data_IF_688300315008
#
_entry.id   IF_688300315008
#
_cell.length_a   1.000
_cell.length_b   1.000
_cell.length_c   1.000
_cell.angle_alpha   90.00
_cell.angle_beta   90.00
_cell.angle_gamma   90.00
#
_symmetry.space_group_name_H-M   'P 1'
#
loop_
_entity.id
_entity.type
_entity.pdbx_description
1 polymer ?
#
# COMPACT_ATOMS: atom_id res chain seq x y z
N UNK A 1 37.38 5.03 -9.86
CA UNK A 1 37.39 4.97 -8.50
C UNK A 1 36.17 5.45 -7.96
N UNK A 2 35.19 4.74 -6.87
CA UNK A 2 34.62 5.37 -6.35
C UNK A 2 32.95 5.50 -6.78
N UNK A 3 32.26 4.77 -7.15
CA UNK A 3 30.76 4.27 -7.11
C UNK A 3 30.36 4.31 -6.00
N UNK A 4 29.45 5.33 -5.21
CA UNK A 4 28.96 4.59 -4.43
C UNK A 4 27.19 5.88 -4.66
N UNK A 5 26.30 4.97 -5.45
CA UNK A 5 25.02 5.44 -5.33
C UNK A 5 24.01 4.08 -4.68
N UNK A 6 23.63 5.14 -3.64
CA UNK A 6 22.88 3.66 -2.46
C UNK A 6 21.61 3.67 -3.51
N UNK A 7 21.28 2.26 -2.68
CA UNK A 7 20.35 0.94 -3.25
C UNK A 7 19.14 1.49 -3.19
N UNK A 8 18.95 2.37 -2.44
CA UNK A 8 17.41 2.55 -1.39
C UNK A 8 16.39 3.45 -2.07
N UNK A 9 16.25 3.79 -3.42
CA UNK A 9 15.62 4.68 -3.90
C UNK A 9 14.86 4.28 -5.54
N UNK A 10 15.03 2.88 -6.15
CA UNK A 10 14.49 2.34 -7.27
C UNK A 10 13.45 1.09 -7.70
N UNK A 11 12.56 1.66 -6.53
CA UNK A 11 11.95 0.21 -6.60
C UNK A 11 10.32 0.51 -6.36
N UNK A 12 9.20 1.55 -6.87
CA UNK A 12 8.28 1.62 -7.20
C UNK A 12 7.68 2.51 -8.60
N UNK A 13 8.39 1.42 -9.57
CA UNK A 13 7.75 2.04 -11.08
C UNK A 13 8.17 0.80 -12.18
N UNK A 14 6.99 -0.40 -11.91
CA UNK A 14 7.23 -1.50 -12.33
C UNK A 14 5.69 -1.90 -13.06
N UNK A 15 4.09 -1.10 -12.23
CA UNK A 15 2.82 -1.16 -12.17
C UNK A 15 2.25 -0.16 -13.04
N UNK A 16 2.56 0.73 -13.74
CA UNK A 16 1.78 1.64 -14.20
C UNK A 16 2.85 2.37 -15.92
N UNK A 17 3.12 1.02 -16.35
CA UNK A 17 3.64 1.78 -17.92
C UNK A 17 2.86 0.00 -19.04
N UNK A 18 2.03 -0.37 -18.59
CA UNK A 18 1.65 -1.26 -19.72
C UNK A 18 0.08 -1.10 -20.58
N UNK A 19 -0.46 0.61 -20.20
CA UNK A 19 -1.39 0.92 -21.12
C UNK A 19 -1.31 1.99 -22.16
N UNK A 20 -0.19 1.98 -22.65
CA UNK A 20 0.22 2.76 -24.13
C UNK A 20 0.82 2.06 -25.27
N UNK A 21 0.49 1.06 -25.70
CA UNK A 21 0.76 1.03 -26.91
C UNK A 21 0.05 -0.25 -27.38
N UNK A 22 -0.31 -1.02 -27.80
CA UNK A 22 -0.88 -2.65 -28.37
C UNK A 22 0.23 -3.06 -28.94
N UNK A 23 1.08 -4.33 -28.29
CA UNK A 23 1.61 -5.17 -28.50
C UNK A 23 2.01 -5.93 -27.39
N UNK A 24 0.99 -7.51 -27.61
CA UNK A 24 1.08 -8.93 -26.87
C UNK A 24 2.17 -9.34 -26.57
N UNK A 25 2.70 -9.62 -25.54
CA UNK A 25 3.79 -10.80 -24.44
C UNK A 25 4.31 -10.07 -23.72
N UNK A 26 4.42 -10.97 -22.47
CA UNK A 26 5.34 -10.75 -20.95
C UNK A 26 5.56 -11.79 -20.83
N UNK A 27 6.63 -11.96 -20.54
CA UNK A 27 7.47 -13.34 -20.39
C UNK A 27 8.02 -12.93 -18.86
N UNK A 28 7.99 -14.17 -17.69
CA UNK A 28 8.26 -13.64 -16.49
C UNK A 28 9.92 -14.79 -16.34
N UNK A 29 10.72 -14.48 -15.72
CA UNK A 29 11.84 -14.75 -15.16
C UNK A 29 12.00 -14.50 -13.79
N UNK A 30 11.81 -16.00 -13.00
CA UNK A 30 12.19 -16.27 -11.51
C UNK A 30 13.73 -16.33 -11.01
N UNK A 31 14.02 -15.60 -10.34
CA UNK A 31 14.66 -15.59 -9.42
C UNK A 31 14.60 -15.97 -7.84
N UNK A 32 15.76 -16.88 -7.33
CA UNK A 32 15.15 -17.46 -6.14
C UNK A 32 16.48 -17.78 -4.97
N UNK A 33 16.53 -17.08 -3.62
CA UNK A 33 17.60 -17.17 -3.04
C UNK A 33 16.62 -17.18 -1.19
N UNK A 34 17.20 -17.71 -0.62
CA UNK A 34 16.93 -18.35 0.76
C UNK A 34 16.75 -17.54 2.11
N UNK A 35 16.37 -17.89 2.94
CA UNK A 35 16.13 -17.71 4.59
C UNK A 35 16.50 -16.40 5.66
N UNK A 36 15.43 -17.09 6.60
CA UNK A 36 15.26 -15.43 7.66
C UNK A 36 14.81 -16.30 9.05
N UNK A 37 15.85 -16.80 9.88
CA UNK A 37 15.97 -17.83 10.71
C UNK A 37 16.17 -16.87 12.19
N UNK A 38 17.19 -16.08 11.95
CA UNK A 38 17.91 -15.31 13.81
C UNK A 38 17.04 -14.23 14.39
N UNK A 39 15.76 -14.12 14.36
CA UNK A 39 15.28 -13.47 14.98
C UNK A 39 14.72 -13.60 16.27
N UNK A 40 14.09 -14.68 16.02
CA UNK A 40 13.63 -15.02 17.72
C UNK A 40 14.12 -15.36 18.90
N UNK A 41 15.63 -15.29 18.92
CA UNK A 41 16.33 -15.54 20.26
C UNK A 41 16.94 -14.85 20.92
N UNK A 42 15.94 -13.39 20.87
CA UNK A 42 16.44 -12.64 21.31
C UNK A 42 15.07 -11.97 22.88
N UNK A 43 14.46 -12.60 22.78
CA UNK A 43 13.00 -11.95 23.45
C UNK A 43 13.18 -12.74 25.05
N UNK A 44 14.05 -13.80 25.41
CA UNK A 44 13.74 -14.63 26.42
C UNK A 44 14.61 -14.13 27.03
N UNK A 45 15.49 -13.35 27.41
CA UNK A 45 16.07 -12.93 28.75
C UNK A 45 15.65 -11.83 29.51
N UNK A 46 14.48 -11.96 30.07
CA UNK A 46 13.98 -11.37 31.69
C UNK A 46 13.74 -11.80 32.26
N UNK A 47 14.67 -12.15 33.97
CA UNK A 47 13.81 -12.69 34.67
C UNK A 47 13.10 -11.99 35.63
N UNK A 48 11.58 -12.57 36.37
CA UNK A 48 10.61 -12.07 36.93
C UNK A 48 10.69 -13.20 37.93
N UNK A 49 11.14 -12.07 39.76
CA UNK A 49 10.86 -13.05 41.03
C UNK A 49 9.89 -13.53 41.33
N UNK A 50 9.96 -14.86 41.74
CA UNK A 50 8.72 -15.63 42.20
C UNK A 50 8.13 -15.41 43.63
N UNK A 51 6.91 -14.99 43.20
CA UNK A 51 5.24 -15.10 44.19
C UNK A 51 4.49 -16.32 44.67
N UNK A 52 4.89 -17.11 45.25
CA UNK A 52 3.40 -18.35 45.96
C UNK A 52 3.03 -19.35 45.24
N UNK A 53 3.51 -20.52 45.23
CA UNK A 53 3.04 -21.57 44.79
C UNK A 53 1.62 -22.25 44.41
N UNK A 54 0.63 -21.51 45.34
CA UNK A 54 -0.49 -22.22 44.85
C UNK A 54 -1.99 -21.62 44.36
N UNK A 55 -1.50 -20.00 44.39
CA UNK A 55 -2.56 -19.35 43.45
C UNK A 55 -2.56 -20.06 42.06
N UNK A 56 -0.69 -20.09 41.52
CA UNK A 56 -1.06 -20.53 39.87
C UNK A 56 -1.63 -21.50 39.55
N UNK A 57 -2.18 -22.65 40.36
CA UNK A 57 -3.00 -23.61 40.41
C UNK A 57 -3.95 -23.48 39.64
N UNK A 58 -4.64 -22.78 40.74
CA UNK A 58 -6.18 -22.56 40.56
C UNK A 58 -6.36 -21.72 39.14
N UNK A 59 -5.39 -20.80 39.25
CA UNK A 59 -6.15 -19.85 37.88
C UNK A 59 -5.67 -20.31 36.55
N UNK A 60 -4.33 -21.25 36.31
CA UNK A 60 -4.08 -22.65 35.43
C UNK A 60 -5.51 -23.47 34.93
N UNK A 61 -6.46 -23.77 35.95
CA UNK A 61 -7.26 -25.05 35.53
C UNK A 61 -8.34 -24.25 35.84
N UNK A 62 -8.40 -23.05 35.75
CA UNK A 62 -10.08 -22.06 35.52
C UNK A 62 -9.77 -21.42 33.86
N UNK A 63 -8.60 -20.84 34.15
CA UNK A 63 -8.02 -20.86 32.53
C UNK A 63 -8.08 -21.81 31.07
N UNK A 64 -7.89 -23.15 31.97
CA UNK A 64 -7.75 -24.33 30.83
C UNK A 64 -9.05 -24.31 30.13
N UNK A 65 -10.14 -24.19 31.13
CA UNK A 65 -11.35 -24.57 31.01
C UNK A 65 -11.99 -23.64 29.96
N UNK A 66 -11.54 -22.46 30.46
CA UNK A 66 -12.38 -20.92 29.23
C UNK A 66 -11.24 -21.09 28.08
N UNK A 67 -10.09 -21.17 28.06
CA UNK A 67 -9.26 -21.87 26.50
C UNK A 67 -10.01 -22.78 25.50
N UNK A 68 -10.47 -24.18 26.66
CA UNK A 68 -10.99 -25.05 26.10
C UNK A 68 -12.27 -24.74 25.71
N UNK A 69 -13.11 -23.62 26.20
CA UNK A 69 -14.79 -23.75 25.60
C UNK A 69 -14.60 -22.86 24.28
N UNK A 70 -13.64 -21.52 24.24
CA UNK A 70 -13.52 -20.93 23.14
C UNK A 70 -12.45 -21.58 22.28
N UNK A 71 -12.20 -22.96 22.28
CA UNK A 71 -11.47 -23.84 20.96
C UNK A 71 -12.49 -24.50 20.22
N UNK A 72 -14.03 -24.63 20.45
CA UNK A 72 -14.75 -24.68 19.72
C UNK A 72 -14.78 -23.80 18.41
N UNK A 73 -13.65 -24.31 17.48
CA UNK A 73 -13.89 -23.26 15.82
C UNK A 73 -15.00 -23.31 15.29
N UNK A 74 -15.39 -22.51 15.50
CA UNK A 74 -16.41 -21.77 13.98
C UNK A 74 -15.59 -21.82 13.31
N UNK A 75 -15.45 -22.99 12.43
CA UNK A 75 -15.08 -22.56 11.13
C UNK A 75 -16.03 -21.70 10.22
N UNK A 76 -16.27 -20.67 10.58
CA UNK A 76 -16.40 -19.29 9.43
C UNK A 76 -16.08 -19.35 8.12
N UNK A 77 -17.02 -20.74 7.54
CA UNK A 77 -16.27 -20.87 6.49
C UNK A 77 -16.77 -19.81 4.79
N UNK A 78 -15.39 -19.35 4.57
CA UNK A 78 -15.53 -17.79 3.76
C UNK A 78 -16.09 -18.51 2.39
N UNK A 79 -17.91 -17.88 2.01
CA UNK A 79 -18.30 -18.15 1.08
C UNK A 79 -17.97 -17.45 -0.25
N UNK A 80 -17.14 -17.56 -1.00
CA UNK A 80 -16.60 -17.52 -2.07
C UNK A 80 -17.48 -17.27 -3.50
N UNK A 81 -17.30 -16.45 -3.78
CA UNK A 81 -18.92 -16.57 -5.11
C UNK A 81 -17.83 -17.72 -6.14
N UNK A 82 -18.60 -17.78 -7.17
CA UNK A 82 -18.13 -19.10 -7.89
C UNK A 82 -17.36 -18.48 -9.55
N UNK A 83 -17.30 -17.21 -9.24
CA UNK A 83 -17.05 -16.27 -10.42
C UNK A 83 -16.87 -15.32 -10.19
N UNK A 84 -15.90 -14.31 -10.47
CA UNK A 84 -15.80 -13.22 -10.77
C UNK A 84 -15.29 -12.10 -11.86
N UNK A 85 -15.40 -10.99 -12.45
CA UNK A 85 -15.21 -10.21 -13.49
C UNK A 85 -13.45 -10.34 -13.47
N UNK A 86 -13.03 -10.02 -11.90
CA UNK A 86 -11.54 -9.79 -11.73
C UNK A 86 -11.14 -10.19 -10.39
N UNK A 87 -9.89 -10.96 -10.09
CA UNK A 87 -9.40 -11.30 -8.74
C UNK A 87 -8.31 -10.45 -8.74
N UNK A 88 -8.36 -9.20 -7.56
CA UNK A 88 -7.27 -8.59 -6.86
C UNK A 88 -6.72 -9.60 -5.84
N UNK A 89 -5.02 -9.63 -5.54
CA UNK A 89 -4.07 -10.77 -4.72
C UNK A 89 -3.61 -9.77 -3.71
N UNK A 90 -4.09 -9.41 -2.50
CA UNK A 90 -3.47 -8.48 -1.58
C UNK A 90 -4.15 -7.45 -1.27
N UNK A 91 -4.09 -7.53 0.19
CA UNK A 91 -4.86 -6.38 0.65
C UNK A 91 -4.48 -4.89 1.11
N UNK A 92 -3.17 -4.60 0.45
CA UNK A 92 -2.42 -3.41 0.57
C UNK A 92 -2.79 -2.35 -0.20
N UNK A 93 -2.01 -0.89 -0.05
CA UNK A 93 -2.87 -0.24 -0.12
C UNK A 93 -2.83 -0.19 -2.18
N UNK A 94 -2.07 -0.89 -2.75
CA UNK A 94 -2.16 -1.24 -4.06
C UNK A 94 -3.89 -2.00 -4.90
N UNK A 95 -3.39 -2.72 -4.06
CA UNK A 95 -4.73 -3.95 -3.92
C UNK A 95 -5.90 -3.14 -4.26
N UNK A 96 -6.08 -2.38 -2.86
CA UNK A 96 -6.96 -1.86 -2.55
C UNK A 96 -7.72 -0.48 -3.25
N UNK A 97 -6.46 0.28 -4.03
CA UNK A 97 -6.81 0.84 -4.87
C UNK A 97 -6.85 0.55 -6.33
N UNK A 98 -6.32 -0.57 -6.65
CA UNK A 98 -7.23 -1.64 -7.62
C UNK A 98 -8.72 -1.93 -7.90
N UNK A 99 -8.26 -2.49 -6.80
CA UNK A 99 -10.34 -2.76 -6.47
C UNK A 99 -10.86 -1.60 -6.49
N UNK A 100 -10.80 -0.55 -6.16
CA UNK A 100 -11.46 1.00 -5.96
C UNK A 100 -12.18 1.24 -7.08
N UNK A 101 -10.75 1.58 -7.93
CA UNK A 101 -11.09 2.21 -9.93
C UNK A 101 -11.73 0.89 -10.53
N UNK A 102 -11.77 -0.33 -10.16
CA UNK A 102 -12.06 -1.13 -11.05
C UNK A 102 -13.55 -1.43 -10.62
N UNK A 103 -13.83 -0.88 -9.68
CA UNK A 103 -15.46 -1.22 -9.29
C UNK A 103 -16.23 0.47 -9.29
N UNK A 104 -15.78 1.63 -9.71
CA UNK A 104 -15.38 3.13 -10.36
C UNK A 104 -15.87 3.11 -11.79
N UNK A 105 -15.12 2.20 -12.25
CA UNK A 105 -15.06 1.40 -13.58
C UNK A 105 -16.35 0.43 -14.42
N UNK A 106 -17.03 -0.06 -13.19
CA UNK A 106 -18.17 -0.51 -13.69
C UNK A 106 -18.20 -1.79 -13.22
N UNK A 107 -17.07 -2.35 -12.66
CA UNK A 107 -16.91 -3.82 -12.68
C UNK A 107 -17.67 -4.09 -11.22
N UNK A 108 -18.46 -4.62 -11.08
CA UNK A 108 -19.78 -4.95 -9.96
C UNK A 108 -18.90 -6.47 -9.12
N UNK A 109 -18.45 -7.49 -9.64
CA UNK A 109 -18.20 -8.65 -9.71
C UNK A 109 -16.71 -8.86 -9.18
N UNK A 110 -15.64 -7.71 -9.24
CA UNK A 110 -14.43 -7.84 -9.08
C UNK A 110 -14.22 -8.22 -7.36
N UNK A 111 -13.01 -8.95 -7.04
CA UNK A 111 -12.72 -9.66 -6.04
C UNK A 111 -11.52 -9.22 -5.16
N UNK A 112 -11.12 -9.09 -4.23
CA UNK A 112 -9.99 -8.70 -3.42
C UNK A 112 -9.68 -9.89 -2.59
N UNK A 113 -8.66 -10.60 -2.59
CA UNK A 113 -8.76 -11.41 -1.25
C UNK A 113 -6.95 -11.34 -0.59
N UNK A 114 -7.11 -11.29 0.53
CA UNK A 114 -6.06 -10.83 1.52
C UNK A 114 -5.62 -12.21 2.68
N UNK A 115 -4.57 -13.02 2.09
CA UNK A 115 -4.09 -14.08 3.35
C UNK A 115 -4.65 -14.08 4.99
N UNK A 116 -4.38 -12.39 5.36
CA UNK A 116 -4.15 -12.38 6.61
C UNK A 116 -5.72 -11.01 7.09
N UNK A 117 -5.18 -10.07 7.30
CA UNK A 117 -5.79 -8.78 7.30
C UNK A 117 -5.65 -7.82 6.27
N UNK A 118 -6.70 -6.95 5.62
CA UNK A 118 -6.22 -5.28 5.38
C UNK A 118 -5.01 -4.88 5.87
N UNK A 119 -3.56 -4.15 4.96
CA UNK A 119 -3.36 -3.62 5.55
C UNK A 119 -1.88 -4.60 5.87
N UNK A 120 -1.69 -5.93 6.56
CA UNK A 120 -1.00 -6.13 6.95
C UNK A 120 0.40 -7.04 6.33
N UNK A 121 0.68 -6.25 5.11
CA UNK A 121 1.50 -6.34 4.56
C UNK A 121 2.83 -4.76 4.77
N UNK A 122 3.15 -4.16 3.51
CA UNK A 122 4.31 -3.11 4.11
C UNK A 122 3.35 -1.65 4.09
N UNK A 123 1.75 -1.93 4.10
CA UNK A 123 1.06 -1.03 4.20
C UNK A 123 0.86 -0.28 5.57
N UNK A 124 0.84 -0.96 6.83
CA UNK A 124 0.72 -0.70 7.96
C UNK A 124 1.56 0.14 8.95
N UNK A 125 3.06 -0.35 8.45
CA UNK A 125 3.92 0.64 8.86
C UNK A 125 4.72 1.87 7.73
N UNK A 126 3.96 2.11 6.81
CA UNK A 126 4.14 3.16 5.73
C UNK A 126 4.16 4.26 7.04
N UNK A 127 5.08 5.65 6.32
CA UNK A 127 4.96 6.80 6.84
C UNK A 127 3.90 7.96 6.35
N UNK A 128 3.51 7.44 5.34
CA UNK A 128 1.88 8.07 5.19
C UNK A 128 2.33 9.26 4.22
N UNK A 129 3.47 9.35 3.55
CA UNK A 129 3.91 10.87 2.98
C UNK A 129 3.18 11.14 1.61
N UNK A 130 2.45 11.97 1.26
CA UNK A 130 1.53 12.31 0.04
C UNK A 130 2.34 13.39 -0.29
N UNK A 131 2.96 13.52 -1.36
CA UNK A 131 3.62 14.13 -2.01
C UNK A 131 3.67 14.31 -3.36
N UNK A 132 3.06 15.79 -3.92
CA UNK A 132 2.60 15.51 -5.39
C UNK A 132 3.02 15.62 -6.73
N UNK A 133 4.20 16.41 -6.34
CA UNK A 133 5.41 17.16 -7.20
C UNK A 133 6.62 16.13 -7.69
N UNK A 134 7.08 15.88 -8.57
CA UNK A 134 8.19 15.19 -9.02
C UNK A 134 8.74 15.68 -9.78
N UNK A 135 10.10 15.30 -10.08
CA UNK A 135 10.67 15.65 -11.37
C UNK A 135 9.84 15.24 -12.70
N UNK A 136 9.38 14.32 -12.50
CA UNK A 136 8.72 13.54 -13.81
C UNK A 136 7.36 14.09 -13.98
N UNK A 137 6.72 14.75 -14.94
CA UNK A 137 5.40 15.38 -15.39
C UNK A 137 4.27 14.28 -14.81
N UNK A 138 5.05 12.71 -15.90
CA UNK A 138 3.80 11.80 -15.62
C UNK A 138 3.38 11.32 -14.38
N UNK A 139 4.61 11.53 -13.69
CA UNK A 139 4.69 10.75 -12.08
C UNK A 139 3.44 11.69 -11.15
N UNK A 140 3.76 13.17 -11.61
CA UNK A 140 3.59 14.41 -10.98
C UNK A 140 1.73 14.52 -11.30
N UNK A 141 1.84 13.81 -12.44
CA UNK A 141 -0.10 13.79 -12.57
C UNK A 141 -0.61 12.87 -11.64
N UNK A 142 0.03 12.02 -12.34
CA UNK A 142 -0.42 10.32 -11.23
C UNK A 142 -0.74 10.65 -9.71
N UNK A 143 0.37 11.67 -8.90
CA UNK A 143 -0.06 11.77 -7.39
C UNK A 143 -1.00 12.74 -6.79
N UNK A 144 -1.45 13.74 -8.02
CA UNK A 144 -2.09 15.01 -8.37
C UNK A 144 -3.65 14.29 -8.26
N UNK A 145 -3.72 13.03 -8.88
CA UNK A 145 -5.32 12.26 -9.40
C UNK A 145 -5.31 11.62 -8.04
N UNK A 146 -3.78 11.00 -7.37
CA UNK A 146 -4.56 9.97 -6.59
C UNK A 146 -4.18 11.00 -5.31
N UNK A 147 -3.96 12.42 -5.05
CA UNK A 147 -4.21 13.34 -3.60
C UNK A 147 -5.81 13.21 -4.06
N UNK A 148 -6.01 13.71 -5.09
CA UNK A 148 -7.69 14.56 -5.49
C UNK A 148 -8.97 13.36 -5.14
N UNK A 149 -8.52 12.45 -5.31
CA UNK A 149 -9.49 11.26 -5.42
C UNK A 149 -9.27 10.95 -3.52
N UNK A 150 -7.89 11.18 -2.66
CA UNK A 150 -8.25 10.66 -1.35
C UNK A 150 -8.84 12.52 -0.77
N UNK A 151 -9.09 13.07 -1.27
CA UNK A 151 -10.02 14.75 -1.08
C UNK A 151 -11.27 13.98 -0.95
N UNK A 152 -11.54 13.91 -1.85
CA UNK A 152 -13.00 13.58 -2.31
C UNK A 152 -13.33 12.11 -1.18
N UNK A 153 -12.53 11.13 -1.49
CA UNK A 153 -13.05 10.08 -0.18
C UNK A 153 -13.15 10.60 1.34
N UNK A 154 -11.97 11.19 1.77
CA UNK A 154 -11.82 12.45 3.01
C UNK A 154 -13.09 12.80 3.37
N UNK A 155 -13.85 13.79 2.41
CA UNK A 155 -14.39 14.67 2.65
C UNK A 155 -15.86 13.68 2.73
N UNK A 156 -16.23 13.06 2.65
CA UNK A 156 -17.29 11.42 2.80
C UNK A 156 -17.34 11.10 4.31
N UNK A 157 -16.38 10.67 4.39
CA UNK A 157 -15.51 9.64 5.48
C UNK A 157 -14.16 10.41 5.81
N UNK A 158 -14.21 10.49 7.28
CA UNK A 158 -12.26 10.92 7.08
C UNK A 158 -11.61 9.49 7.45
N UNK A 159 -10.42 9.81 6.48
CA UNK A 159 -10.09 8.90 5.64
C UNK A 159 -8.38 8.94 6.04
N UNK A 160 -8.38 10.09 6.79
CA UNK A 160 -7.08 9.74 7.69
C UNK A 160 -5.91 10.93 7.04
N UNK A 161 -7.03 11.72 5.68
CA UNK A 161 -5.68 12.71 5.59
C UNK A 161 -5.47 13.75 6.04
N UNK A 162 -4.67 14.31 6.35
CA UNK A 162 -4.07 15.78 7.15
C UNK A 162 -3.36 16.96 6.03
N UNK A 163 -3.67 17.48 5.70
CA UNK A 163 -2.83 18.38 4.69
C UNK A 163 -1.94 19.65 5.82
N UNK A 164 -0.63 19.42 5.96
CA UNK A 164 0.29 20.15 6.79
C UNK A 164 1.57 20.37 6.04
N UNK A 165 1.01 20.77 4.37
CA UNK A 165 2.10 20.52 3.15
C UNK A 165 3.55 20.05 3.50
N UNK A 166 3.95 20.41 2.48
CA UNK A 166 5.79 19.26 2.54
C UNK A 166 6.59 21.05 2.09
N UNK A 167 8.09 20.69 3.11
CA UNK A 167 9.26 21.62 2.70
C UNK A 167 9.79 20.58 2.06
N UNK A 168 10.32 20.83 1.07
CA UNK A 168 11.38 20.25 -0.02
C UNK A 168 12.98 21.42 0.68
N UNK A 169 13.87 21.06 1.12
CA UNK A 169 15.05 21.83 1.53
C UNK A 169 16.27 21.46 0.63
N UNK A 170 16.94 22.54 0.14
CA UNK A 170 18.30 22.36 -0.98
C UNK A 170 19.80 22.88 -0.43
N UNK A 171 20.31 21.92 0.39
CA UNK A 171 22.30 22.82 0.75
C UNK A 171 22.15 22.49 -0.42
N UNK A 172 22.53 21.97 -1.99
CA UNK A 172 23.05 22.14 -2.45
C UNK A 172 22.78 22.48 -3.92
N UNK A 173 23.86 23.73 -4.82
CA UNK A 173 23.07 24.48 -5.85
C UNK A 173 22.80 23.76 -6.36
N UNK A 174 22.90 22.64 -6.87
CA UNK A 174 22.18 21.56 -8.37
C UNK A 174 20.74 21.00 -7.49
N UNK A 175 20.46 20.46 -6.21
CA UNK A 175 19.36 20.71 -6.14
C UNK A 175 18.10 21.83 -6.29
N UNK A 176 18.68 22.80 -5.44
CA UNK A 176 17.67 23.97 -5.68
C UNK A 176 17.55 24.07 -7.18
N UNK A 177 18.24 24.56 -8.48
CA UNK A 177 18.23 24.27 -9.68
C UNK A 177 16.93 23.41 -9.78
N UNK A 178 16.86 21.71 -9.69
CA UNK A 178 16.23 20.88 -9.66
C UNK A 178 14.71 21.33 -9.05
N UNK A 179 14.79 21.87 -7.81
CA UNK A 179 13.54 22.57 -7.00
C UNK A 179 13.26 23.70 -8.13
N UNK A 180 13.38 24.60 -8.45
CA UNK A 180 13.32 25.86 -9.27
C UNK A 180 12.51 24.79 -11.05
N UNK A 181 12.85 23.51 -11.38
CA UNK A 181 12.18 23.53 -12.14
C UNK A 181 10.88 22.38 -11.52
N UNK A 182 11.11 22.06 -10.64
CA UNK A 182 10.08 21.29 -10.10
C UNK A 182 8.41 22.70 -10.11
N UNK A 183 9.01 23.42 -9.36
CA UNK A 183 8.35 24.60 -8.97
C UNK A 183 7.50 25.28 -10.53
N UNK A 184 8.63 24.94 -11.54
CA UNK A 184 7.41 25.31 -13.08
C UNK A 184 7.03 24.16 -13.80
N UNK A 185 7.29 22.96 -13.13
CA UNK A 185 6.34 21.99 -13.92
C UNK A 185 5.09 21.97 -12.94
N UNK A 186 5.25 22.50 -11.97
CA UNK A 186 4.20 22.81 -10.76
C UNK A 186 2.81 23.69 -11.61
N UNK A 187 3.21 25.09 -11.89
CA UNK A 187 3.55 26.06 -12.46
C UNK A 187 1.91 25.31 -13.32
N UNK A 188 2.62 24.82 -14.47
CA UNK A 188 2.18 24.19 -15.62
C UNK A 188 0.81 22.65 -15.29
N UNK A 189 1.09 21.79 -14.20
CA UNK A 189 0.08 21.15 -13.44
C UNK A 189 -1.19 21.89 -12.79
N UNK A 190 -1.12 22.94 -12.45
CA UNK A 190 -2.17 23.95 -11.58
C UNK A 190 -1.66 23.43 -10.46
N UNK A 191 -0.59 23.35 -9.34
CA UNK A 191 -0.21 22.70 -8.30
C UNK A 191 0.31 24.17 -7.95
N UNK A 192 0.21 24.60 -6.64
CA UNK A 192 0.28 25.43 -5.56
C UNK A 192 1.93 25.19 -5.08
N UNK A 193 3.01 25.88 -5.69
CA UNK A 193 4.43 26.05 -5.54
C UNK A 193 5.07 26.73 -5.36
N UNK A 194 5.53 27.10 -3.67
CA UNK A 194 6.17 28.44 -3.61
C UNK A 194 7.55 28.14 -3.24
N UNK A 195 8.69 29.27 -4.29
CA UNK A 195 10.32 28.91 -3.60
C UNK A 195 10.46 29.83 -2.17
N UNK A 196 11.61 29.18 -1.10
CA UNK A 196 11.42 29.76 -0.18
C UNK A 196 13.02 30.27 0.11
N UNK A 197 13.32 31.15 0.95
CA UNK A 197 14.36 31.69 1.14
C UNK A 197 14.74 30.78 2.63
N UNK A 198 15.91 31.11 2.58
CA UNK A 198 15.82 30.35 4.29
C UNK A 198 15.30 30.56 5.49
N UNK A 199 14.94 31.89 5.64
CA UNK A 199 14.39 32.60 6.55
C UNK A 199 12.48 32.42 6.54
N UNK A 200 12.00 32.54 5.00
CA UNK A 200 10.94 32.08 5.14
C UNK A 200 10.46 30.80 5.32
N UNK A 201 11.63 29.54 4.97
CA UNK A 201 11.78 28.25 5.50
C UNK A 201 11.82 28.58 7.29
N UNK A 202 12.18 28.93 7.83
CA UNK A 202 12.31 29.12 9.17
C UNK A 202 10.94 29.97 10.05
N UNK A 203 10.32 30.54 9.30
CA UNK A 203 9.12 30.74 9.36
C UNK A 203 7.83 29.87 9.58
N UNK A 204 8.12 29.26 8.47
CA UNK A 204 6.91 28.20 8.07
C UNK A 204 7.07 27.15 9.39
N UNK A 205 8.54 26.55 9.63
CA UNK A 205 8.82 25.74 10.15
C UNK A 205 10.19 26.02 11.16
N UNK A 206 9.77 26.53 12.48
CA UNK A 206 10.85 26.90 13.46
C UNK A 206 12.19 25.74 14.02
N UNK A 207 11.59 24.53 13.63
CA UNK A 207 12.68 23.58 14.68
C UNK A 207 13.67 23.50 13.28
N UNK A 208 13.71 23.97 12.10
CA UNK A 208 15.06 23.65 10.74
C UNK A 208 15.73 24.74 11.25
N UNK A 209 16.97 23.94 11.32
CA UNK A 209 17.93 24.88 10.86
C UNK A 209 18.27 25.08 9.81
N UNK A 210 18.60 26.23 9.68
CA UNK A 210 18.77 26.73 8.56
C UNK A 210 19.84 27.75 7.78
N UNK A 211 21.17 27.36 8.52
CA UNK A 211 22.38 28.01 8.03
C UNK A 211 23.26 27.33 7.21
N UNK A 212 22.54 26.17 6.97
CA UNK A 212 23.29 25.23 5.92
C UNK A 212 22.24 24.69 4.21
N UNK A 213 21.17 25.86 4.56
CA UNK A 213 20.34 25.74 3.59
C UNK A 213 20.20 26.82 2.25
N UNK A 214 20.50 26.22 1.67
CA UNK A 214 20.70 27.68 0.20
C UNK A 214 19.17 27.97 -0.52
N UNK A 215 18.02 27.34 -0.05
CA UNK A 215 16.24 27.63 -0.59
C UNK A 215 16.05 26.30 -0.08
N UNK A 216 14.26 26.22 -0.46
CA UNK A 216 13.40 25.10 0.06
C UNK A 216 12.37 25.90 -1.31
N UNK A 217 11.08 24.47 -1.15
CA UNK A 217 10.03 24.88 -1.96
C UNK A 217 9.03 24.30 -0.80
N UNK A 218 7.96 24.84 -0.81
CA UNK A 218 6.78 24.72 0.04
C UNK A 218 5.52 24.53 -1.24
N UNK A 219 4.78 23.02 -0.46
CA UNK A 219 4.16 22.47 -1.42
C UNK A 219 2.74 22.68 -0.14
N UNK A 220 1.90 23.37 -0.10
CA UNK A 220 0.74 23.09 0.82
C UNK A 220 -0.41 22.61 0.70
N UNK A 221 -0.37 22.22 -0.80
CA UNK A 221 -1.36 21.07 -1.24
C UNK A 221 -0.94 19.25 -0.64
N UNK A 222 0.14 19.17 -0.01
CA UNK A 222 0.81 17.80 0.10
C UNK A 222 0.37 17.73 1.55
N UNK A 223 0.84 16.68 2.35
CA UNK A 223 0.08 15.94 3.28
C UNK A 223 0.84 14.74 3.89
N UNK A 224 0.13 14.42 5.03
CA UNK A 224 0.02 12.88 5.53
C UNK A 224 -1.19 12.21 5.78
N UNK A 225 -1.24 10.85 5.63
CA UNK A 225 -2.61 9.89 5.33
C UNK A 225 -2.06 9.27 6.39
N UNK A 226 -3.05 8.34 7.32
CA UNK A 226 -2.75 7.26 7.87
C UNK A 226 -3.26 6.21 6.87
N UNK A 227 -2.04 5.33 6.47
CA UNK A 227 -2.52 4.22 5.01
C UNK A 227 -4.04 3.40 5.44
N UNK A 228 -4.14 2.82 6.94
CA UNK A 228 -5.35 2.25 7.52
C UNK A 228 -6.31 2.31 7.29
N UNK A 229 -6.71 3.72 7.76
CA UNK A 229 -8.11 4.14 7.34
C UNK A 229 -8.25 4.39 6.23
N UNK A 230 -7.65 5.00 5.48
CA UNK A 230 -7.64 5.06 4.07
C UNK A 230 -8.04 3.78 3.40
N UNK A 231 -7.12 2.69 3.40
CA UNK A 231 -7.39 1.25 2.79
C UNK A 231 -8.69 0.57 3.14
N UNK A 232 -9.74 1.19 4.13
CA UNK A 232 -10.85 1.13 4.65
C UNK A 232 -11.89 1.62 3.79
N UNK A 233 -11.65 3.39 3.76
CA UNK A 233 -12.62 3.90 3.25
C UNK A 233 -12.96 3.56 1.69
N UNK A 234 -11.27 2.99 1.03
CA UNK A 234 -11.29 3.02 -0.49
C UNK A 234 -12.23 1.87 -0.84
N UNK A 235 -11.84 0.61 0.37
CA UNK A 235 -12.50 -0.63 0.32
C UNK A 235 -14.28 -0.43 0.33
N UNK A 236 -14.40 0.25 1.18
CA UNK A 236 -15.69 0.55 1.55
C UNK A 236 -16.59 1.39 0.70
N UNK A 237 -16.27 1.80 -0.25
CA UNK A 237 -16.76 2.55 -1.42
C UNK A 237 -16.40 1.87 -2.32
N UNK A 238 -15.42 0.54 -3.15
CA UNK A 238 -15.88 -0.30 -3.74
C UNK A 238 -16.74 -1.40 -3.70
N UNK A 239 -16.88 -1.47 -2.03
CA UNK A 239 -18.10 -2.51 -1.90
C UNK A 239 -19.32 -1.82 -1.50
N UNK A 240 -19.89 -0.55 -2.17
CA UNK A 240 -21.17 -0.01 -1.93
C UNK A 240 -21.63 -0.16 -3.77
N UNK A 241 -20.13 -0.43 -4.66
CA UNK A 241 -20.46 -0.66 -5.56
C UNK A 241 -20.62 -2.05 -6.48
N UNK A 242 -20.82 -3.03 -5.32
CA UNK A 242 -20.54 -3.99 -5.31
C UNK A 242 -19.49 -5.07 -5.41
N UNK A 243 -18.31 -4.49 -5.61
CA UNK A 243 -17.26 -5.01 -5.10
C UNK A 243 -16.73 -6.03 -3.92
N UNK A 244 -16.27 -7.30 -3.37
CA UNK A 244 -16.13 -7.67 -2.50
C UNK A 244 -14.39 -8.30 -1.99
N UNK A 245 -14.73 -7.71 -0.90
CA UNK A 245 -13.47 -8.12 -0.23
C UNK A 245 -13.43 -9.33 0.76
N UNK A 246 -12.46 -10.57 0.95
CA UNK A 246 -12.04 -11.12 1.83
C UNK A 246 -11.21 -11.20 2.43
N UNK A 247 -10.94 -11.17 3.78
CA UNK A 247 -9.63 -11.39 4.38
C UNK A 247 -9.56 -13.09 5.15
N UNK A 248 -8.17 -13.32 5.35
CA UNK A 248 -8.01 -15.00 6.11
C UNK A 248 -7.87 -15.73 5.01
N UNK A 249 -8.01 -15.43 2.97
CA UNK A 249 -7.88 -16.50 2.31
C UNK A 249 -6.98 -16.26 1.07
N UNK A 250 -6.16 -17.25 1.41
CA UNK A 250 -4.81 -16.97 1.00
C UNK A 250 -4.90 -17.74 -0.68
N UNK A 251 -4.36 -17.15 -1.65
CA UNK A 251 -4.04 -17.68 -3.13
C UNK A 251 -3.07 -18.71 -3.03
N UNK A 252 -3.54 -19.81 -3.63
CA UNK A 252 -2.31 -20.63 -3.54
C UNK A 252 -2.07 -21.01 -5.12
N UNK A 253 -2.43 -21.00 -6.28
CA UNK A 253 -2.46 -21.00 -7.49
C UNK A 253 -3.12 -20.53 -8.69
N UNK A 254 -2.46 -19.86 -9.82
CA UNK A 254 -4.08 -19.37 -10.87
C UNK A 254 -3.72 -20.84 -12.42
N UNK A 255 -5.02 -21.22 -12.40
CA UNK A 255 -5.31 -21.80 -13.36
C UNK A 255 -4.92 -21.26 -14.68
N UNK A 256 -4.62 -21.83 -15.45
CA UNK A 256 -4.47 -21.32 -16.86
C UNK A 256 -5.12 -22.12 -18.03
N UNK A 257 -5.17 -21.96 -19.07
CA UNK A 257 -6.07 -22.46 -20.06
C UNK A 257 -5.20 -21.92 -21.57
N UNK A 258 -5.51 -22.90 -22.91
CA UNK A 258 -5.34 -22.45 -23.80
C UNK A 258 -6.43 -21.82 -24.55
N UNK A 259 -6.63 -20.70 -24.67
CA UNK A 259 -7.80 -19.99 -25.87
C UNK A 259 -7.68 -20.60 -27.26
N UNK A 260 -8.43 -19.85 -27.45
CA UNK A 260 -9.25 -20.96 -29.15
C UNK A 260 -8.16 -20.11 -29.67
N UNK A 261 -7.45 -19.14 -29.59
CA UNK A 261 -5.77 -18.67 -30.64
C UNK A 261 -4.86 -19.18 -30.26
N UNK A 262 -5.24 -20.49 -29.11
CA UNK A 262 -3.62 -21.05 -28.69
C UNK A 262 -2.83 -20.05 -27.86
N UNK A 263 -3.29 -19.67 -27.15
CA UNK A 263 -2.65 -18.49 -26.69
C UNK A 263 -2.88 -18.79 -24.71
N UNK A 264 -2.19 -18.98 -23.70
CA UNK A 264 -2.70 -19.20 -22.32
C UNK A 264 -3.19 -18.02 -21.87
N UNK A 265 -4.42 -18.28 -21.31
CA UNK A 265 -5.21 -17.66 -20.71
C UNK A 265 -5.87 -17.63 -19.18
N UNK A 266 -6.09 -17.33 -18.08
CA UNK A 266 -6.22 -17.29 -17.10
C UNK A 266 -7.98 -17.57 -16.68
N UNK A 267 -7.92 -18.90 -16.29
CA UNK A 267 -9.06 -19.66 -16.15
C UNK A 267 -10.06 -19.53 -14.58
N UNK A 268 -8.87 -19.61 -13.66
CA UNK A 268 -9.65 -19.63 -12.44
C UNK A 268 -8.50 -19.10 -10.96
N UNK A 269 -8.99 -19.16 -9.97
CA UNK A 269 -8.16 -18.35 -8.96
C UNK A 269 -8.10 -19.57 -8.22
N UNK A 270 -7.17 -20.56 -7.40
CA UNK A 270 -7.05 -21.58 -6.26
C UNK A 270 -6.78 -20.98 -5.03
N UNK A 271 -7.56 -20.80 -3.99
CA UNK A 271 -7.06 -20.12 -2.92
C UNK A 271 -7.49 -21.54 -1.53
N UNK A 272 -7.72 -21.03 -0.20
CA UNK A 272 -7.70 -21.96 0.62
C UNK A 272 -9.06 -22.07 1.12
N UNK A 273 -9.80 -21.55 0.43
CA UNK A 273 -11.30 -21.42 1.09
C UNK A 273 -12.38 -22.14 -0.63
N UNK A 274 -11.66 -22.14 -1.30
CA UNK A 274 -12.24 -22.75 -2.83
C UNK A 274 -11.65 -22.17 -4.11
N UNK A 275 -12.62 -22.08 -5.26
CA UNK A 275 -11.73 -21.53 -6.45
C UNK A 275 -12.85 -20.63 -6.72
N UNK A 276 -12.50 -19.75 -7.36
CA UNK A 276 -13.05 -18.71 -8.07
C UNK A 276 -12.56 -18.55 -9.72
N UNK A 277 -13.49 -18.91 -10.37
CA UNK A 277 -13.39 -18.90 -11.89
C UNK A 277 -13.48 -17.27 -12.28
N UNK A 278 -12.19 -16.61 -12.96
CA UNK A 278 -11.88 -15.51 -13.43
C UNK A 278 -10.94 -15.73 -14.40
N UNK A 279 -11.01 -14.70 -15.87
CA UNK A 279 -10.19 -14.45 -16.75
C UNK A 279 -9.08 -13.45 -16.53
N UNK A 280 -9.68 -12.40 -15.31
CA UNK A 280 -8.56 -11.19 -14.94
C UNK A 280 -8.03 -11.82 -13.42
N UNK A 281 -6.67 -11.39 -13.61
CA UNK A 281 -6.28 -11.56 -12.31
C UNK A 281 -5.10 -10.33 -12.18
N UNK A 282 -5.53 -9.41 -11.19
CA UNK A 282 -3.97 -8.01 -10.55
C UNK A 282 -3.31 -8.88 -9.38
N UNK A 283 -1.85 -8.98 -9.30
CA UNK A 283 -1.08 -9.18 -8.46
C UNK A 283 -0.95 -8.31 -7.82
N UNK A 284 -1.23 -7.98 -6.16
CA UNK A 284 -1.21 -7.06 -5.68
C UNK A 284 -0.31 -7.40 -4.36
N UNK A 285 0.50 -8.41 -4.62
CA UNK A 285 0.15 -9.27 -3.03
C UNK A 285 1.61 -8.43 -2.66
N UNK A 286 1.94 -7.27 -2.56
CA UNK A 286 3.62 -7.03 -1.80
C UNK A 286 4.73 -7.60 -1.91
N UNK A 287 5.44 -7.68 -0.46
CA UNK A 287 6.85 -8.07 -0.48
C UNK A 287 6.31 -9.47 0.64
#
# INVERSE_FOLDING_TARGET
RSDYCSPLITFTLKMLVLLHHGHRSAAVVNLRVPHFKSYYRMALRCPIPAFGSNLHKRMAHLSRSIVRKEHMQMSTQVDLPAEADAVVVGGGMMGCWTLYHLARLGMTSAVLLERDKLTSGTTWHTNGLVHVIRASEVCSKLFNVTRDHILELDAQEPAGWTQNGAIYIASKKDRLKEYHRMVTLGKILGVECHVLTPSETASIQPLIRTDDILGSIYVPGDGTIDPAPLCRAVTRDAASKGAKVYEGVSVTSVETEKSRFNREQVKAVHTSSGTIKTKNVVVCAGI
#
